data_IF_631992112291
#
_entry.id   IF_631992112291
#
_cell.length_a   1.000
_cell.length_b   1.000
_cell.length_c   1.000
_cell.angle_alpha   90.00
_cell.angle_beta   90.00
_cell.angle_gamma   90.00
#
_symmetry.space_group_name_H-M   'P 1'
#
loop_
_entity.id
_entity.type
_entity.pdbx_description
1 polymer ?
#
# COMPACT_ATOMS: atom_id res chain seq x y z
N UNK A 1 -9.40 -18.95 -44.93
CA UNK A 1 -10.27 -19.75 -43.98
C UNK A 1 -9.36 -20.64 -43.24
N UNK A 2 -9.81 -20.31 -42.01
CA UNK A 2 -10.24 -19.93 -40.84
C UNK A 2 -9.96 -19.00 -39.48
N UNK A 3 -10.76 -18.01 -39.05
CA UNK A 3 -10.60 -17.23 -38.01
C UNK A 3 -10.16 -17.96 -36.64
N UNK A 4 -9.73 -16.98 -35.57
CA UNK A 4 -9.99 -16.91 -34.26
C UNK A 4 -9.03 -16.07 -33.34
N UNK A 5 -9.45 -14.92 -33.22
CA UNK A 5 -10.06 -14.04 -32.34
C UNK A 5 -9.49 -14.06 -30.67
N UNK A 6 -9.17 -13.48 -30.04
CA UNK A 6 -9.22 -12.62 -28.76
C UNK A 6 -8.58 -13.24 -27.35
N UNK A 7 -7.85 -13.20 -26.34
CA UNK A 7 -7.95 -12.62 -25.58
C UNK A 7 -7.56 -11.81 -24.41
N UNK A 8 -7.47 -10.71 -24.37
CA UNK A 8 -7.07 -9.71 -23.41
C UNK A 8 -6.58 -10.05 -22.12
N UNK A 9 -5.51 -9.49 -22.41
CA UNK A 9 -4.49 -9.96 -20.81
C UNK A 9 -4.65 -8.87 -20.03
N UNK A 10 -5.87 -9.57 -18.75
CA UNK A 10 -6.35 -9.00 -17.71
C UNK A 10 -5.28 -8.55 -16.94
N UNK A 11 -4.58 -7.50 -16.78
CA UNK A 11 -4.09 -6.91 -15.53
C UNK A 11 -4.10 -7.81 -13.97
N UNK A 12 -3.93 -9.07 -14.00
CA UNK A 12 -3.16 -9.60 -12.86
C UNK A 12 -3.22 -8.83 -11.34
N UNK A 13 -4.08 -8.40 -10.80
CA UNK A 13 -3.50 -8.20 -9.72
C UNK A 13 -3.22 -8.95 -8.49
N UNK A 14 -1.83 -9.02 -8.09
CA UNK A 14 -0.82 -9.84 -6.85
C UNK A 14 -2.13 -9.84 -6.02
N UNK A 15 -1.96 -11.53 -5.98
CA UNK A 15 -2.69 -11.85 -4.78
C UNK A 15 -2.46 -11.15 -3.41
N UNK A 16 -3.40 -11.21 -2.61
CA UNK A 16 -2.69 -11.01 -1.25
C UNK A 16 -1.80 -11.80 -0.30
N UNK A 17 -1.60 -12.77 -0.98
CA UNK A 17 -1.04 -14.03 -0.33
C UNK A 17 0.57 -14.08 -1.13
N UNK A 18 0.86 -13.29 -2.21
CA UNK A 18 2.02 -12.92 -2.60
C UNK A 18 2.75 -11.59 -2.26
N UNK A 19 1.82 -10.64 -1.69
CA UNK A 19 2.51 -9.59 -0.85
C UNK A 19 2.47 -9.46 0.63
N UNK A 20 2.90 -10.83 1.31
CA UNK A 20 3.26 -11.38 2.57
C UNK A 20 4.48 -11.85 2.54
N UNK A 21 5.48 -11.75 1.68
CA UNK A 21 6.88 -11.73 1.51
C UNK A 21 8.30 -10.88 2.00
N UNK A 22 7.30 -9.42 2.36
CA UNK A 22 8.34 -8.58 2.83
C UNK A 22 8.39 -8.06 4.47
N UNK A 23 8.79 -9.02 5.47
CA UNK A 23 9.41 -8.08 6.42
C UNK A 23 9.67 -8.90 7.34
N UNK A 24 10.78 -10.12 7.72
CA UNK A 24 11.09 -10.75 8.51
C UNK A 24 12.25 -10.01 9.47
N UNK A 25 11.81 -8.49 9.67
CA UNK A 25 12.49 -8.07 11.10
C UNK A 25 11.49 -7.16 12.13
N UNK A 26 11.59 -7.17 13.16
CA UNK A 26 10.72 -6.70 14.31
C UNK A 26 11.30 -5.18 14.31
N UNK A 27 11.11 -4.33 13.41
CA UNK A 27 10.85 -2.61 13.33
C UNK A 27 9.91 -2.13 14.94
N UNK A 28 9.62 -2.87 15.61
CA UNK A 28 8.51 -1.94 16.55
C UNK A 28 8.93 -1.13 17.66
N UNK A 29 10.01 -0.98 18.01
CA UNK A 29 10.66 0.06 18.64
C UNK A 29 10.21 1.62 18.92
N UNK A 30 10.16 1.70 17.47
CA UNK A 30 10.14 3.14 17.52
C UNK A 30 9.16 3.49 16.93
N UNK A 31 8.26 2.73 15.98
CA UNK A 31 6.96 3.57 15.24
C UNK A 31 5.89 3.75 15.42
N UNK A 32 5.12 4.77 15.44
CA UNK A 32 3.95 5.21 15.87
C UNK A 32 3.07 4.29 15.40
N UNK A 33 2.05 3.75 16.52
CA UNK A 33 0.47 3.27 16.40
C UNK A 33 -0.09 4.07 15.16
N UNK A 34 -0.64 3.02 13.91
CA UNK A 34 -1.51 3.24 12.67
C UNK A 34 -2.68 4.46 12.76
N UNK A 35 -3.16 4.88 14.10
CA UNK A 35 -4.06 5.75 14.75
C UNK A 35 -3.51 7.46 14.94
N UNK A 36 -2.22 7.13 15.60
CA UNK A 36 -1.23 7.66 15.59
C UNK A 36 -1.42 8.77 14.12
N UNK A 37 -0.95 8.21 13.22
CA UNK A 37 -0.96 8.68 11.88
C UNK A 37 -2.37 9.47 11.25
N UNK A 38 -3.13 8.38 11.38
CA UNK A 38 -4.52 8.74 11.31
C UNK A 38 -5.29 10.25 11.64
N UNK A 39 -4.46 10.81 13.11
CA UNK A 39 -4.66 11.86 14.01
C UNK A 39 -3.85 12.68 13.53
N UNK A 40 -2.80 12.60 13.04
CA UNK A 40 -1.65 13.55 12.93
C UNK A 40 -1.95 14.23 11.32
N UNK A 41 -2.41 13.00 10.51
CA UNK A 41 -2.53 13.67 8.91
C UNK A 41 -4.17 13.84 8.59
N UNK A 42 -4.53 14.55 8.04
CA UNK A 42 -6.02 14.97 7.59
C UNK A 42 -6.16 14.37 6.60
N UNK A 43 -5.12 13.69 5.51
CA UNK A 43 -5.60 12.76 4.54
C UNK A 43 -5.27 11.98 5.06
N UNK A 44 -6.32 10.92 4.13
CA UNK A 44 -5.91 8.93 4.63
C UNK A 44 -5.12 8.94 3.69
N UNK A 45 -4.86 9.25 2.54
CA UNK A 45 -3.93 8.90 1.82
C UNK A 45 -2.62 9.43 2.43
N UNK A 46 -1.97 10.19 2.76
CA UNK A 46 -0.76 11.12 3.93
C UNK A 46 -0.84 10.17 4.68
N UNK A 47 -2.05 9.56 5.70
CA UNK A 47 -1.59 8.98 6.67
C UNK A 47 -1.21 7.90 5.94
N UNK A 48 -2.00 7.08 5.16
CA UNK A 48 -1.48 5.27 4.78
C UNK A 48 0.07 5.31 4.48
N UNK A 49 0.26 6.51 3.49
CA UNK A 49 1.41 6.76 2.86
C UNK A 49 3.51 6.70 4.08
N UNK A 50 2.85 7.76 5.24
CA UNK A 50 3.98 8.31 5.93
C UNK A 50 3.83 6.72 6.64
N UNK A 51 2.87 6.28 7.58
CA UNK A 51 2.73 4.98 7.85
C UNK A 51 3.76 3.99 7.17
N UNK A 52 3.41 3.57 5.70
CA UNK A 52 4.38 2.90 5.09
C UNK A 52 5.95 3.36 4.84
N UNK A 53 6.00 4.76 4.42
CA UNK A 53 7.73 5.15 4.87
C UNK A 53 8.03 5.24 6.26
N UNK A 54 7.46 5.29 7.00
CA UNK A 54 8.15 4.48 8.37
C UNK A 54 8.46 3.41 8.78
N UNK A 55 8.65 2.42 7.60
CA UNK A 55 9.24 1.19 7.47
C UNK A 55 8.85 0.06 8.33
N UNK A 56 7.76 0.65 9.56
CA UNK A 56 6.83 -0.17 10.24
C UNK A 56 5.76 -1.62 10.14
N UNK A 57 5.28 -0.43 9.12
CA UNK A 57 4.25 -1.92 8.41
C UNK A 57 4.09 -1.73 7.23
N UNK A 58 3.71 -3.03 6.73
CA UNK A 58 3.55 -3.41 5.52
C UNK A 58 1.89 -2.92 4.64
N UNK A 59 1.70 -2.27 3.44
CA UNK A 59 0.90 -2.20 2.57
C UNK A 59 -0.33 -2.80 2.98
N UNK A 60 0.10 -4.27 3.42
CA UNK A 60 -1.21 -4.78 3.34
C UNK A 60 -1.93 -4.59 5.09
N UNK A 61 -0.84 -4.29 6.23
CA UNK A 61 -1.15 -4.24 7.46
C UNK A 61 -2.24 -2.92 7.62
N UNK A 62 -1.57 -1.55 6.84
CA UNK A 62 -1.95 -0.32 6.78
C UNK A 62 -3.20 -0.69 6.05
N UNK A 63 -3.44 -1.55 4.80
CA UNK A 63 -4.78 -1.48 4.18
C UNK A 63 -5.71 -2.08 5.14
N UNK A 64 -5.04 -2.92 5.71
CA UNK A 64 -6.11 -3.71 7.08
C UNK A 64 -7.19 -2.77 7.75
N UNK A 65 -5.94 -1.97 8.36
CA UNK A 65 -6.32 -0.68 9.55
C UNK A 65 -7.15 0.08 8.75
N UNK A 66 -6.87 1.01 7.77
CA UNK A 66 -7.56 1.71 7.16
C UNK A 66 -9.07 1.24 6.68
N UNK A 67 -8.95 0.15 6.77
CA UNK A 67 -10.24 -0.64 5.90
C UNK A 67 -10.25 -0.79 3.80
N UNK A 68 -9.18 -0.76 3.75
CA UNK A 68 -9.34 -0.51 2.54
C UNK A 68 -7.85 -1.31 1.68
N UNK A 69 -7.85 -1.80 0.47
CA UNK A 69 -6.77 -2.73 -0.05
C UNK A 69 -5.77 -1.95 -0.66
N UNK A 70 -4.08 -3.16 -0.56
CA UNK A 70 -3.46 -2.49 -0.60
C UNK A 70 -2.96 -1.77 -1.36
N UNK A 71 -3.85 -2.33 -2.42
CA UNK A 71 -3.13 -1.08 -3.89
C UNK A 71 -3.72 0.44 -3.82
N UNK A 72 -4.90 0.51 -2.77
CA UNK A 72 -5.01 2.19 -2.03
C UNK A 72 -3.57 2.47 -1.58
N UNK A 73 -3.29 2.09 -0.52
CA UNK A 73 -2.29 2.11 0.29
C UNK A 73 -0.55 2.31 -0.77
N UNK A 74 -0.78 1.45 -1.85
CA UNK A 74 0.55 1.83 -2.70
C UNK A 74 0.23 2.92 -3.81
N UNK A 75 -0.94 3.22 -4.12
CA UNK A 75 -1.03 4.65 -5.19
C UNK A 75 -1.10 5.35 -3.97
N UNK A 76 -1.26 5.59 -2.80
CA UNK A 76 -1.56 6.73 -1.80
C UNK A 76 0.61 7.03 -1.55
N UNK A 77 1.46 5.97 -1.88
CA UNK A 77 2.35 6.14 -1.31
C UNK A 77 3.44 6.60 -2.57
N UNK A 78 2.48 6.03 -3.98
CA UNK A 78 3.22 6.75 -4.90
C UNK A 78 3.00 8.53 -5.37
N UNK A 79 1.82 8.90 -4.80
CA UNK A 79 1.61 9.85 -4.83
C UNK A 79 2.01 11.04 -3.65
N UNK A 80 2.57 10.51 -2.31
CA UNK A 80 3.36 11.33 -1.49
C UNK A 80 4.90 11.71 -2.21
N UNK A 81 5.39 10.09 -2.74
CA UNK A 81 6.56 10.41 -3.50
C UNK A 81 6.40 11.62 -4.62
N UNK A 82 5.41 11.45 -5.42
CA UNK A 82 5.34 12.83 -6.61
C UNK A 82 5.38 13.59 -6.07
N UNK A 83 4.92 14.08 -4.81
CA UNK A 83 4.30 15.51 -4.16
C UNK A 83 5.77 15.98 -3.45
N UNK A 84 6.23 15.18 -3.57
CA UNK A 84 7.97 15.86 -2.38
C UNK A 84 8.77 15.94 -3.56
N UNK A 85 8.37 16.09 -4.80
CA UNK A 85 9.69 16.23 -6.05
C UNK A 85 9.14 17.53 -6.75
N UNK A 86 8.17 18.39 -6.30
CA UNK A 86 7.61 19.29 -7.10
C UNK A 86 7.41 20.49 -5.89
#
# INVERSE_FOLDING_TARGET
MMLSSSATGRTRSPSPEELREVSKAPRRSIALPLDDYRQRYPDRNEAMARAYLSGAYTLSEIGAHFGVQYRTVSRAVRRLEQNDRD
#
